data_IF_628324839815
#
_entry.id   IF_628324839815
#
_cell.length_a   1.000
_cell.length_b   1.000
_cell.length_c   1.000
_cell.angle_alpha   90.00
_cell.angle_beta   90.00
_cell.angle_gamma   90.00
#
_symmetry.space_group_name_H-M   'P 1'
#
loop_
_entity.id
_entity.type
_entity.pdbx_description
1 polymer ?
#
# COMPACT_ATOMS: atom_id res chain seq x y z
N UNK A 1 13.76 -38.78 -1.56
CA UNK A 1 13.94 -37.69 -2.76
C UNK A 1 13.63 -37.74 -4.05
N UNK A 2 12.87 -37.68 -4.33
CA UNK A 2 12.40 -38.02 -5.85
C UNK A 2 13.12 -37.06 -6.56
N UNK A 3 14.13 -37.06 -7.47
CA UNK A 3 14.28 -36.31 -8.44
C UNK A 3 13.53 -36.19 -9.44
N UNK A 4 12.74 -35.02 -9.15
CA UNK A 4 12.07 -34.50 -10.53
C UNK A 4 12.47 -34.29 -11.95
N UNK A 5 12.52 -35.34 -12.79
CA UNK A 5 13.35 -34.83 -14.44
C UNK A 5 13.00 -34.02 -15.13
N UNK A 6 13.05 -32.45 -14.76
CA UNK A 6 12.85 -31.58 -15.42
C UNK A 6 12.50 -32.01 -17.14
N UNK A 7 13.20 -32.67 -17.62
CA UNK A 7 12.89 -33.01 -19.29
C UNK A 7 12.36 -33.72 -19.24
N UNK A 8 11.22 -34.20 -18.48
CA UNK A 8 9.61 -34.64 -18.33
C UNK A 8 8.89 -33.98 -18.15
N UNK A 9 8.80 -32.81 -17.46
CA UNK A 9 8.24 -31.55 -17.36
C UNK A 9 7.93 -30.70 -19.13
N UNK A 10 9.57 -30.92 -19.35
CA UNK A 10 9.20 -30.04 -20.58
C UNK A 10 8.67 -30.90 -21.50
N UNK A 11 8.49 -31.91 -21.08
CA UNK A 11 8.24 -32.65 -22.89
C UNK A 11 6.57 -32.74 -22.73
N UNK A 12 6.25 -32.46 -21.83
CA UNK A 12 4.43 -32.59 -21.25
C UNK A 12 3.91 -31.33 -21.79
N UNK A 13 4.62 -30.41 -21.54
CA UNK A 13 4.28 -28.77 -22.65
C UNK A 13 4.64 -28.83 -23.80
N UNK A 14 3.26 -29.32 -24.36
CA UNK A 14 3.25 -29.80 -25.44
C UNK A 14 3.72 -27.99 -26.53
N UNK A 15 3.51 -28.63 -28.55
CA UNK A 15 4.24 -27.65 -29.27
C UNK A 15 3.69 -26.27 -28.87
N UNK A 16 3.80 -24.99 -28.88
CA UNK A 16 2.74 -23.94 -29.10
C UNK A 16 1.59 -23.94 -30.41
N UNK A 17 0.86 -23.53 -30.22
CA UNK A 17 -0.67 -23.34 -31.08
C UNK A 17 -0.41 -22.88 -31.82
N UNK A 18 -0.35 -22.92 -33.34
CA UNK A 18 0.32 -21.98 -34.37
C UNK A 18 -1.02 -20.79 -34.76
N UNK A 19 -2.19 -21.05 -33.90
CA UNK A 19 -3.18 -19.94 -34.25
C UNK A 19 -3.25 -18.78 -32.47
N UNK A 20 -1.60 -18.87 -31.71
CA UNK A 20 -1.68 -17.96 -30.55
C UNK A 20 -0.96 -16.55 -31.48
N UNK A 21 -2.20 -15.20 -31.25
CA UNK A 21 -1.66 -14.40 -31.55
C UNK A 21 -0.24 -13.97 -31.57
N UNK A 22 0.77 -13.40 -32.78
CA UNK A 22 1.37 -12.69 -32.79
C UNK A 22 1.85 -11.54 -32.34
N UNK A 23 2.46 -11.18 -31.19
CA UNK A 23 2.54 -9.64 -31.02
C UNK A 23 3.05 -8.86 -31.68
N UNK A 24 2.38 -7.23 -32.13
CA UNK A 24 2.64 -6.93 -32.90
C UNK A 24 4.02 -5.87 -32.99
N UNK A 25 4.79 -6.14 -33.93
CA UNK A 25 6.72 -5.38 -33.57
C UNK A 25 6.03 -4.38 -34.14
N UNK A 26 6.20 -3.26 -33.18
CA UNK A 26 6.47 -1.54 -32.76
C UNK A 26 7.81 -1.39 -33.59
N UNK A 27 7.12 -0.54 -34.96
CA UNK A 27 8.19 -0.38 -35.65
C UNK A 27 8.70 0.78 -34.92
N UNK A 28 10.00 1.35 -34.38
CA UNK A 28 10.86 2.79 -34.20
C UNK A 28 10.31 3.82 -35.18
N UNK A 29 9.56 4.89 -34.93
CA UNK A 29 9.57 6.14 -35.52
C UNK A 29 11.00 6.60 -35.70
N UNK A 30 10.74 7.64 -36.30
CA UNK A 30 12.42 8.27 -36.75
C UNK A 30 12.52 9.59 -36.23
N UNK A 31 13.64 10.02 -35.72
CA UNK A 31 14.35 11.43 -34.61
C UNK A 31 13.74 12.39 -35.44
N UNK A 32 13.70 13.04 -34.46
CA UNK A 32 13.61 14.56 -33.90
C UNK A 32 14.13 15.28 -33.10
N UNK A 33 14.30 16.38 -32.73
CA UNK A 33 15.92 16.64 -31.63
C UNK A 33 15.50 17.51 -30.90
N UNK A 34 16.35 16.98 -29.86
CA UNK A 34 15.89 16.93 -28.15
C UNK A 34 15.85 18.63 -27.81
N UNK A 35 15.23 19.32 -26.79
CA UNK A 35 15.23 20.23 -26.11
C UNK A 35 16.56 20.45 -24.95
N UNK A 36 17.30 21.08 -24.97
CA UNK A 36 18.21 21.15 -24.18
C UNK A 36 18.33 21.10 -22.75
N UNK A 37 19.34 20.00 -22.25
CA UNK A 37 19.62 19.84 -20.53
C UNK A 37 20.20 21.40 -19.72
N UNK A 38 19.51 21.32 -19.12
CA UNK A 38 19.66 22.27 -17.93
C UNK A 38 21.48 21.78 -17.53
N UNK A 39 22.28 22.85 -17.57
CA UNK A 39 24.14 22.89 -17.12
C UNK A 39 23.86 22.95 -15.84
N UNK A 40 24.17 21.67 -15.18
CA UNK A 40 24.55 21.45 -13.56
C UNK A 40 25.37 21.69 -13.30
N UNK A 41 25.61 23.21 -12.94
CA UNK A 41 26.80 23.97 -12.30
C UNK A 41 27.53 23.35 -11.25
N UNK A 42 28.42 22.33 -11.53
CA UNK A 42 28.97 21.95 -10.42
C UNK A 42 29.57 23.13 -9.09
N UNK A 43 29.16 23.26 -8.33
CA UNK A 43 29.83 23.89 -7.58
C UNK A 43 30.97 23.42 -6.38
N UNK A 44 32.21 23.73 -6.61
CA UNK A 44 33.02 23.07 -6.48
C UNK A 44 33.18 22.83 -5.02
N UNK A 45 33.05 21.91 -4.62
CA UNK A 45 33.29 21.45 -2.78
C UNK A 45 34.99 21.72 -2.69
N UNK A 46 34.85 22.64 -2.10
CA UNK A 46 36.53 23.32 -1.43
C UNK A 46 37.01 21.95 -0.71
N UNK A 47 38.27 21.03 -1.61
CA UNK A 47 39.12 20.00 -0.79
C UNK A 47 39.41 21.00 -0.09
N UNK A 48 39.45 20.55 1.66
CA UNK A 48 40.72 21.08 2.67
C UNK A 48 41.74 20.60 1.90
N UNK A 49 43.62 21.40 2.41
CA UNK A 49 44.46 21.35 1.84
C UNK A 49 44.74 19.91 2.79
N UNK A 50 45.23 18.67 2.26
CA UNK A 50 45.43 17.63 2.83
C UNK A 50 47.44 17.71 2.91
N UNK A 51 47.58 18.44 4.12
CA UNK A 51 49.03 18.34 4.71
C UNK A 51 48.94 16.83 5.96
N UNK A 52 48.47 15.92 4.70
CA UNK A 52 48.92 15.07 6.31
C UNK A 52 50.04 13.90 5.61
N UNK A 53 51.06 13.88 6.17
CA UNK A 53 52.49 13.32 6.12
C UNK A 53 51.87 11.79 6.05
N UNK A 54 51.85 11.15 5.25
CA UNK A 54 51.82 9.70 5.29
C UNK A 54 52.36 9.06 6.67
N UNK A 55 52.13 9.01 7.59
CA UNK A 55 52.70 8.44 8.79
C UNK A 55 52.72 6.84 8.51
N UNK A 56 54.29 6.30 8.62
CA UNK A 56 54.31 4.58 8.46
C UNK A 56 52.92 3.76 9.07
N UNK A 57 53.01 3.00 7.82
CA UNK A 57 51.85 1.82 8.88
C UNK A 57 52.29 1.22 10.41
N UNK A 58 51.62 1.64 11.30
CA UNK A 58 51.54 1.36 12.89
C UNK A 58 51.65 -0.30 12.89
N UNK A 59 52.79 -0.75 13.20
CA UNK A 59 52.85 -2.18 13.42
C UNK A 59 52.20 -2.84 14.25
N UNK A 60 51.66 -1.89 15.64
CA UNK A 60 51.11 -2.36 16.73
C UNK A 60 49.40 -2.49 17.02
N UNK A 61 48.94 -2.20 15.44
CA UNK A 61 47.53 -2.63 15.12
C UNK A 61 46.66 -1.80 16.12
N UNK A 62 47.09 -0.67 16.55
CA UNK A 62 46.36 0.10 17.21
C UNK A 62 45.74 1.05 16.41
N UNK A 63 45.80 1.14 15.18
CA UNK A 63 45.66 2.57 14.46
C UNK A 63 44.11 2.54 13.89
N UNK A 64 43.49 1.49 14.39
CA UNK A 64 41.67 1.72 13.71
C UNK A 64 40.93 2.52 14.26
N UNK A 65 41.33 3.08 15.42
CA UNK A 65 40.62 4.37 15.77
C UNK A 65 39.32 3.80 16.54
N UNK A 66 38.43 4.83 17.38
CA UNK A 66 37.15 4.44 17.85
C UNK A 66 36.49 3.57 17.44
N UNK A 67 34.96 3.01 17.13
CA UNK A 67 34.28 2.36 16.64
C UNK A 67 33.09 3.90 16.63
N UNK A 68 33.14 4.61 15.25
CA UNK A 68 32.68 5.23 14.79
C UNK A 68 31.01 5.57 15.41
N UNK A 69 29.96 6.14 16.03
CA UNK A 69 28.59 5.59 16.39
C UNK A 69 28.41 5.71 15.00
N UNK A 70 27.47 5.25 14.57
CA UNK A 70 26.57 4.75 13.37
C UNK A 70 25.60 5.60 13.25
N UNK A 71 25.39 6.13 14.84
CA UNK A 71 23.92 6.79 14.84
C UNK A 71 24.10 8.59 14.51
N UNK A 72 25.17 8.97 14.90
CA UNK A 72 25.79 10.55 14.38
C UNK A 72 24.95 10.83 12.94
N UNK A 73 24.87 10.07 12.12
CA UNK A 73 24.21 11.22 10.63
C UNK A 73 22.88 10.61 10.92
N UNK A 74 22.11 10.16 11.76
CA UNK A 74 20.74 10.04 11.65
C UNK A 74 19.68 11.29 12.61
N UNK A 75 20.51 12.06 13.61
CA UNK A 75 20.00 12.90 14.31
C UNK A 75 19.64 14.29 13.87
N UNK A 76 19.82 14.84 12.67
CA UNK A 76 20.39 15.89 11.79
C UNK A 76 19.63 15.55 10.23
N UNK A 77 19.46 14.40 9.96
CA UNK A 77 19.22 14.27 8.61
C UNK A 77 17.43 14.83 7.78
N UNK A 78 18.04 15.70 6.68
CA UNK A 78 16.57 16.25 5.97
C UNK A 78 15.33 15.02 5.99
N UNK A 79 14.00 14.99 6.09
CA UNK A 79 13.40 13.93 5.86
C UNK A 79 13.57 13.76 4.29
N UNK A 80 13.88 14.74 3.45
CA UNK A 80 13.75 14.44 1.74
C UNK A 80 15.28 13.40 1.33
N UNK A 81 16.05 13.34 2.69
CA UNK A 81 17.09 12.76 1.92
C UNK A 81 16.95 11.22 1.84
N UNK A 82 17.11 10.77 0.88
CA UNK A 82 16.78 8.99 0.02
C UNK A 82 18.11 7.97 1.16
N UNK A 83 17.22 7.57 1.80
CA UNK A 83 18.27 6.81 2.62
C UNK A 83 18.79 4.96 1.48
N UNK A 84 19.71 4.22 1.26
CA UNK A 84 19.77 3.32 0.66
C UNK A 84 18.89 2.61 1.23
N UNK A 85 18.45 1.93 2.43
CA UNK A 85 17.25 1.30 2.54
C UNK A 85 16.27 1.84 2.40
N UNK A 86 15.58 3.31 1.95
CA UNK A 86 14.27 3.87 0.82
C UNK A 86 13.94 2.85 0.03
N UNK A 87 15.22 2.61 -0.77
CA UNK A 87 14.84 2.36 -2.02
C UNK A 87 14.40 0.76 -1.73
N UNK A 88 14.98 -0.13 -0.86
CA UNK A 88 14.43 -1.29 -0.61
C UNK A 88 12.88 -1.51 0.27
N UNK A 89 12.49 -0.28 0.60
CA UNK A 89 10.98 -0.52 1.48
C UNK A 89 10.05 -0.59 -0.01
N UNK A 90 10.08 -0.55 -0.79
CA UNK A 90 9.47 -0.48 -2.38
C UNK A 90 9.23 -1.65 -2.63
N UNK A 91 10.52 -2.66 -2.64
CA UNK A 91 10.61 -4.25 -3.33
C UNK A 91 10.05 -5.00 -2.36
N UNK A 92 9.94 -5.03 -0.97
CA UNK A 92 9.72 -5.72 -0.17
C UNK A 92 8.66 -5.30 0.98
N UNK A 93 7.49 -5.38 1.09
CA UNK A 93 6.36 -5.74 1.91
C UNK A 93 5.83 -6.85 2.28
N UNK A 94 6.18 -7.07 4.10
CA UNK A 94 6.04 -7.76 4.31
C UNK A 94 4.15 -8.17 4.42
N UNK A 95 3.71 -9.34 3.93
CA UNK A 95 2.20 -9.49 3.67
C UNK A 95 1.12 -8.90 5.14
N UNK A 96 1.55 -9.22 6.03
CA UNK A 96 0.75 -8.63 7.11
C UNK A 96 0.64 -6.94 7.27
N UNK A 97 1.51 -6.02 6.72
CA UNK A 97 1.53 -4.68 5.96
C UNK A 97 -0.28 -4.73 4.84
N UNK A 98 0.04 -5.50 3.82
CA UNK A 98 -0.65 -5.52 2.97
C UNK A 98 -2.15 -5.78 3.52
N UNK A 99 -2.34 -6.62 4.41
CA UNK A 99 -3.53 -6.93 5.26
C UNK A 99 -4.04 -5.13 6.42
N UNK A 100 -3.05 -4.73 6.89
CA UNK A 100 -3.55 -3.40 6.99
C UNK A 100 -3.16 -2.41 5.80
N UNK A 101 -4.63 -2.54 4.68
CA UNK A 101 -4.41 -1.08 3.89
C UNK A 101 -3.97 0.42 4.84
N UNK A 102 -4.22 1.06 3.96
CA UNK A 102 -4.04 2.13 4.42
C UNK A 102 -5.08 2.59 4.77
N UNK A 103 -5.52 3.18 5.92
CA UNK A 103 -7.10 3.86 6.09
C UNK A 103 -7.32 4.19 5.66
N UNK A 104 -8.74 4.09 5.03
CA UNK A 104 -9.39 4.60 3.85
C UNK A 104 -10.18 5.59 4.87
N UNK A 105 -10.23 6.51 4.37
CA UNK A 105 -10.55 8.07 4.98
C UNK A 105 -11.75 8.60 5.15
N UNK A 106 -12.82 7.40 5.76
CA UNK A 106 -14.03 7.43 5.59
C UNK A 106 -14.92 8.52 6.13
N UNK A 107 -13.99 9.24 7.29
CA UNK A 107 -14.26 10.72 7.60
C UNK A 107 -14.36 12.11 7.06
N UNK A 108 -13.01 11.96 6.32
CA UNK A 108 -12.61 12.83 5.38
C UNK A 108 -13.73 12.42 4.00
N UNK A 109 -13.86 11.76 3.34
CA UNK A 109 -14.97 11.54 2.15
C UNK A 109 -16.34 11.79 2.82
N UNK A 110 -16.91 11.29 4.33
CA UNK A 110 -17.97 11.71 4.25
C UNK A 110 -18.41 13.38 4.62
N UNK A 111 -17.10 13.92 5.20
CA UNK A 111 -17.53 15.29 5.35
C UNK A 111 -17.09 16.27 3.44
N UNK A 112 -16.68 15.72 3.42
CA UNK A 112 -16.69 16.08 1.83
C UNK A 112 -17.87 16.53 1.15
N UNK A 113 -18.76 15.18 1.42
CA UNK A 113 -19.91 14.88 0.85
C UNK A 113 -21.15 15.67 1.58
N UNK A 114 -20.85 16.38 2.61
CA UNK A 114 -21.45 17.06 3.42
C UNK A 114 -22.29 16.40 4.70
N UNK A 115 -22.21 15.12 4.12
CA UNK A 115 -23.05 14.11 5.34
C UNK A 115 -22.90 14.38 6.77
N UNK A 116 -21.15 14.52 7.32
CA UNK A 116 -21.18 14.99 8.53
C UNK A 116 -20.75 16.74 8.81
N UNK A 117 -20.97 16.88 9.89
CA UNK A 117 -20.54 18.07 10.59
C UNK A 117 -19.00 18.00 10.93
N UNK A 118 -17.97 19.18 11.20
CA UNK A 118 -17.06 19.17 11.78
C UNK A 118 -16.98 18.81 13.03
N UNK A 119 -17.88 18.95 14.30
CA UNK A 119 -17.53 18.42 15.13
C UNK A 119 -18.76 17.30 15.53
N UNK A 120 -19.21 16.54 14.00
CA UNK A 120 -19.67 15.27 14.79
C UNK A 120 -18.21 14.44 14.69
N UNK A 121 -17.61 14.59 13.24
CA UNK A 121 -16.57 14.24 13.07
C UNK A 121 -15.22 14.33 14.30
N UNK A 122 -14.93 15.30 15.13
CA UNK A 122 -14.49 15.40 16.24
C UNK A 122 -14.87 14.48 17.59
N UNK A 123 -16.18 13.86 17.54
CA UNK A 123 -16.65 13.30 18.34
C UNK A 123 -16.30 11.83 18.00
N UNK A 124 -16.55 11.45 17.05
CA UNK A 124 -16.64 10.36 16.35
C UNK A 124 -14.99 9.96 16.85
N UNK A 125 -13.98 10.39 16.47
CA UNK A 125 -12.60 10.38 16.54
C UNK A 125 -12.26 10.12 18.04
N UNK A 126 -13.11 11.49 18.80
CA UNK A 126 -13.12 10.72 20.32
C UNK A 126 -13.40 9.08 21.34
N UNK A 127 -14.52 9.15 20.60
CA UNK A 127 -15.47 7.64 20.94
C UNK A 127 -14.50 6.43 20.42
N UNK A 128 -13.88 6.90 18.96
CA UNK A 128 -13.29 6.17 18.11
C UNK A 128 -11.95 5.58 19.14
N UNK A 129 -10.91 6.69 19.59
CA UNK A 129 -10.11 6.37 20.83
C UNK A 129 -10.07 6.13 22.35
N UNK A 130 -11.53 6.08 22.14
CA UNK A 130 -12.01 5.60 23.61
C UNK A 130 -12.62 4.11 23.61
N UNK A 131 -12.63 3.35 22.45
CA UNK A 131 -13.58 2.61 22.44
C UNK A 131 -12.38 1.59 20.89
N UNK A 132 -11.21 1.31 21.18
CA UNK A 132 -10.47 0.34 20.33
C UNK A 132 -11.20 -1.12 19.89
N UNK A 133 -11.03 -1.04 18.80
CA UNK A 133 -11.70 -2.18 18.29
C UNK A 133 -13.12 -2.15 18.04
N UNK A 134 -13.84 -1.06 17.92
CA UNK A 134 -15.40 -0.76 17.33
C UNK A 134 -15.14 -0.23 16.30
N UNK A 135 -15.94 -0.46 14.88
CA UNK A 135 -16.14 0.10 13.56
C UNK A 135 -16.13 1.77 13.72
N UNK A 136 -15.94 2.06 12.90
CA UNK A 136 -16.07 3.70 12.76
C UNK A 136 -17.26 4.06 12.33
N UNK A 137 -17.57 3.22 10.89
CA UNK A 137 -19.34 3.11 10.71
C UNK A 137 -20.08 3.31 11.39
N UNK A 138 -19.66 2.07 12.61
CA UNK A 138 -21.02 1.74 13.49
C UNK A 138 -21.25 2.74 14.51
N UNK A 139 -20.03 3.54 14.78
CA UNK A 139 -20.35 4.98 15.78
C UNK A 139 -20.95 5.86 15.25
N UNK A 140 -20.76 6.25 14.14
CA UNK A 140 -21.09 7.46 13.27
C UNK A 140 -22.63 7.10 12.87
N UNK A 141 -23.05 5.84 12.69
CA UNK A 141 -24.24 5.26 12.55
C UNK A 141 -25.66 5.70 14.10
N UNK A 142 -24.25 4.90 15.33
CA UNK A 142 -25.11 5.04 16.36
C UNK A 142 -25.11 6.69 17.04
N UNK A 143 -24.32 7.66 16.45
CA UNK A 143 -24.39 9.04 16.30
C UNK A 143 -25.57 9.65 15.60
N UNK A 144 -26.45 8.76 15.30
CA UNK A 144 -27.13 9.41 14.55
C UNK A 144 -27.03 10.01 13.03
N UNK A 145 -25.90 9.61 12.39
CA UNK A 145 -25.68 9.90 10.85
C UNK A 145 -26.86 8.93 9.92
N UNK A 146 -26.70 9.48 8.53
CA UNK A 146 -27.68 8.35 8.10
C UNK A 146 -27.07 7.43 7.22
N UNK A 147 -27.46 6.32 7.67
CA UNK A 147 -26.88 5.39 7.49
C UNK A 147 -26.56 4.49 6.19
N UNK A 148 -27.52 4.97 5.51
CA UNK A 148 -27.57 4.66 4.20
C UNK A 148 -26.19 5.48 3.69
N UNK A 149 -26.10 7.15 3.43
CA UNK A 149 -24.97 7.61 3.06
C UNK A 149 -24.00 6.92 3.72
N UNK A 150 -23.70 6.71 5.33
CA UNK A 150 -22.24 6.19 5.66
C UNK A 150 -21.86 4.71 4.61
N UNK A 151 -22.77 3.23 4.49
CA UNK A 151 -22.75 2.08 4.31
C UNK A 151 -22.28 2.35 2.99
N UNK A 152 -22.98 3.33 1.83
CA UNK A 152 -23.00 3.63 0.84
C UNK A 152 -21.14 4.06 0.60
N UNK A 153 -20.58 5.08 1.40
CA UNK A 153 -18.85 5.79 1.42
C UNK A 153 -18.18 4.54 1.66
N UNK A 154 -18.63 3.70 2.74
CA UNK A 154 -17.97 2.43 2.92
C UNK A 154 -17.93 1.68 2.06
N UNK A 155 -18.82 1.22 0.71
CA UNK A 155 -18.41 0.22 0.07
C UNK A 155 -17.89 1.25 -1.19
N UNK A 156 -18.06 2.34 -1.61
CA UNK A 156 -17.72 2.94 -2.38
C UNK A 156 -15.90 2.91 -2.10
N UNK A 157 -15.17 3.22 -0.92
CA UNK A 157 -14.10 3.22 -0.52
C UNK A 157 -13.97 1.35 -0.91
N UNK A 158 -14.01 0.77 -0.58
CA UNK A 158 -14.03 -0.93 -0.65
C UNK A 158 -13.82 -1.15 -2.10
N UNK A 159 -14.52 0.00 -3.00
CA UNK A 159 -14.82 -0.24 -4.81
C UNK A 159 -16.22 -1.80 -4.54
N UNK A 160 -16.71 -1.76 -3.62
CA UNK A 160 -17.87 -2.69 -3.70
C UNK A 160 -19.18 -1.91 -4.47
N UNK A 161 -20.28 -2.51 -4.67
CA UNK A 161 -21.61 -1.58 -5.10
C UNK A 161 -22.22 -1.54 -3.97
N UNK A 162 -23.22 -1.19 -3.85
CA UNK A 162 -23.93 -0.65 -2.63
C UNK A 162 -25.49 -1.01 -2.83
N UNK A 163 -26.27 -1.65 -2.31
CA UNK A 163 -27.46 -2.26 -2.38
C UNK A 163 -27.78 -1.96 -1.39
N UNK A 164 -29.55 -1.90 -1.57
CA UNK A 164 -30.64 -1.02 -0.96
C UNK A 164 -31.76 -2.32 -0.29
N UNK A 165 -31.84 -3.20 0.62
CA UNK A 165 -32.48 -4.31 0.81
C UNK A 165 -33.60 -4.07 1.28
N UNK A 166 -34.97 -4.62 0.49
CA UNK A 166 -36.13 -3.77 0.78
C UNK A 166 -36.63 -5.11 1.30
N UNK A 167 -37.45 -5.18 2.54
CA UNK A 167 -38.23 -6.12 2.98
C UNK A 167 -39.57 -6.84 2.20
N UNK A 168 -39.90 -5.84 1.34
CA UNK A 168 -41.49 -6.13 0.47
C UNK A 168 -40.99 -6.54 -0.59
N UNK A 169 -39.84 -7.32 -1.46
CA UNK A 169 -39.55 -8.04 -2.12
C UNK A 169 -38.06 -8.95 -2.22
N UNK A 170 -38.29 -10.08 -1.26
CA UNK A 170 -37.58 -10.97 -0.91
C UNK A 170 -36.40 -11.89 -1.86
N UNK A 171 -37.38 -12.24 -2.97
CA UNK A 171 -36.85 -12.34 -4.58
C UNK A 171 -35.73 -11.76 -5.14
N UNK A 172 -36.30 -9.83 -5.03
CA UNK A 172 -35.38 -9.21 -5.53
C UNK A 172 -33.99 -9.08 -4.62
N UNK A 173 -34.37 -9.10 -3.11
CA UNK A 173 -33.55 -8.64 -2.14
C UNK A 173 -32.29 -9.96 -1.98
N UNK A 174 -32.63 -11.19 -2.16
CA UNK A 174 -31.52 -12.30 -2.12
C UNK A 174 -31.31 -13.87 -2.98
N UNK A 175 -30.62 -14.89 -3.11
CA UNK A 175 -30.53 -15.60 -4.25
C UNK A 175 -30.66 -16.60 -2.68
N UNK A 176 -32.32 -17.56 -2.78
CA UNK A 176 -32.66 -18.31 -1.77
C UNK A 176 -31.76 -19.70 -1.97
N UNK A 177 -31.12 -20.07 -3.05
CA UNK A 177 -29.82 -21.14 -3.10
C UNK A 177 -28.86 -20.77 -2.30
N UNK A 178 -28.40 -19.44 -2.11
CA UNK A 178 -27.24 -19.04 -2.09
C UNK A 178 -27.22 -18.68 -0.46
N UNK A 179 -28.60 -18.45 0.24
CA UNK A 179 -29.33 -18.46 1.34
C UNK A 179 -28.90 -19.34 2.49
N UNK A 180 -29.60 -20.80 1.59
CA UNK A 180 -29.28 -22.01 2.12
C UNK A 180 -28.49 -22.63 2.16
N UNK A 181 -27.25 -22.37 1.46
CA UNK A 181 -25.55 -23.12 1.64
C UNK A 181 -25.24 -22.24 2.93
N UNK A 182 -25.03 -21.01 2.67
CA UNK A 182 -24.92 -20.23 4.49
C UNK A 182 -25.39 -20.70 5.30
N UNK A 183 -26.57 -20.64 5.45
CA UNK A 183 -27.23 -20.90 6.95
C UNK A 183 -27.82 -19.91 7.27
N UNK A 184 -29.05 -19.87 8.48
CA UNK A 184 -29.14 -18.99 8.91
C UNK A 184 -28.39 -18.62 10.28
N UNK A 185 -27.93 -19.17 11.37
CA UNK A 185 -27.12 -19.28 11.83
C UNK A 185 -25.80 -18.32 11.83
N UNK A 186 -25.45 -18.98 10.53
CA UNK A 186 -24.39 -18.02 9.74
C UNK A 186 -24.39 -16.69 9.62
N UNK A 187 -26.00 -16.12 9.05
CA UNK A 187 -25.43 -14.95 8.84
C UNK A 187 -25.75 -14.41 9.51
N UNK A 188 -26.55 -14.63 10.71
CA UNK A 188 -27.00 -13.71 11.93
C UNK A 188 -25.65 -13.57 12.56
N UNK A 189 -24.35 -14.59 12.57
CA UNK A 189 -23.28 -14.39 13.34
C UNK A 189 -22.81 -13.47 12.36
N UNK A 190 -22.21 -13.74 11.48
CA UNK A 190 -21.55 -12.88 10.65
C UNK A 190 -21.80 -11.31 9.83
N UNK A 191 -23.26 -11.83 10.02
CA UNK A 191 -24.33 -9.89 9.67
C UNK A 191 -23.49 -9.86 7.98
N UNK A 192 -23.95 -10.95 7.49
CA UNK A 192 -23.55 -11.40 5.79
C UNK A 192 -24.97 -12.16 5.29
N UNK A 193 -25.34 -11.46 4.00
CA UNK A 193 -26.47 -12.09 3.56
C UNK A 193 -26.61 -12.46 2.31
#
# INVERSE_FOLDING_TARGET
MAKLKLDDILRGLGDPDPSAPKEAEVRPAASAPAPASPAVSVTGVARQPAEEIPRPPDAAGTGLGKEVETDLGARDASPLRARPDDALSDVYTPEEQLQRGEPLDLLGTLQQKGVINPEQVATAERVQKQTPGRALSQILVEAGVDEAAVQQTVAELHGMPFERVSYEDPDAAYEPKSFKRLGSDFCLTNLVL
#
